data_IF_048083549797
#
_entry.id   IF_048083549797
#
_cell.length_a   1.000
_cell.length_b   1.000
_cell.length_c   1.000
_cell.angle_alpha   90.00
_cell.angle_beta   90.00
_cell.angle_gamma   90.00
#
_symmetry.space_group_name_H-M   'P 1'
#
loop_
_entity.id
_entity.type
_entity.pdbx_description
1 polymer ?
#
# COMPACT_ATOMS: atom_id res chain seq x y z
N UNK A 1 1.52 16.36 26.82
CA UNK A 1 2.18 15.83 25.44
C UNK A 1 2.09 16.39 24.03
N UNK A 2 2.26 16.79 23.21
CA UNK A 2 1.81 17.99 22.00
C UNK A 2 0.83 17.09 21.44
N UNK A 3 -0.30 17.65 20.80
CA UNK A 3 -1.05 17.17 19.67
C UNK A 3 0.05 16.20 18.69
N UNK A 4 1.09 17.13 18.22
CA UNK A 4 2.00 16.76 17.70
C UNK A 4 2.72 15.48 17.78
N UNK A 5 2.75 15.05 18.70
CA UNK A 5 3.71 13.65 18.75
C UNK A 5 2.86 12.95 19.07
N UNK A 6 1.35 13.24 19.80
CA UNK A 6 0.45 12.37 19.73
C UNK A 6 0.03 11.51 18.03
N UNK A 7 -0.07 12.51 17.15
CA UNK A 7 -0.28 12.63 15.53
C UNK A 7 1.54 11.51 15.16
N UNK A 8 2.38 12.03 15.80
CA UNK A 8 3.69 11.10 14.66
C UNK A 8 3.54 9.95 15.31
N UNK A 9 3.30 9.58 16.88
CA UNK A 9 3.05 8.16 16.72
C UNK A 9 1.63 7.37 16.30
N UNK A 10 0.91 7.80 16.37
CA UNK A 10 -0.46 7.71 15.52
C UNK A 10 -0.20 7.32 13.80
N UNK A 11 1.00 7.86 13.21
CA UNK A 11 1.22 7.96 11.98
C UNK A 11 2.74 6.43 11.92
N UNK A 12 3.28 6.61 12.52
CA UNK A 12 4.68 5.72 12.53
C UNK A 12 4.42 4.45 12.69
N UNK A 13 3.69 4.05 14.14
CA UNK A 13 3.03 2.70 14.12
C UNK A 13 2.55 1.64 13.59
N UNK A 14 1.27 2.34 11.93
CA UNK A 14 0.50 2.21 11.47
C UNK A 14 1.25 1.49 9.96
N UNK A 15 2.52 2.17 10.44
CA UNK A 15 3.43 2.16 8.20
C UNK A 15 4.41 0.59 8.95
N UNK A 16 5.05 0.34 9.83
CA UNK A 16 5.54 -0.51 10.26
C UNK A 16 4.84 -1.88 9.87
N UNK A 17 3.89 -1.81 10.81
CA UNK A 17 2.51 -3.31 10.68
C UNK A 17 2.24 -3.78 9.36
N UNK A 18 1.88 -2.62 8.69
CA UNK A 18 1.98 -2.71 7.34
C UNK A 18 2.30 -3.28 6.12
N UNK A 19 3.53 -2.95 6.72
CA UNK A 19 5.07 -3.56 5.96
C UNK A 19 5.61 -5.29 6.35
N UNK A 20 4.56 -5.37 7.26
CA UNK A 20 5.10 -6.44 7.98
C UNK A 20 3.60 -7.63 7.74
N UNK A 21 2.49 -6.81 7.23
CA UNK A 21 1.60 -7.64 6.76
C UNK A 21 1.29 -8.30 5.22
N UNK A 22 2.31 -7.10 4.69
CA UNK A 22 2.21 -7.68 3.14
C UNK A 22 3.13 -8.64 2.83
N UNK A 23 4.44 -8.59 3.90
CA UNK A 23 5.46 -9.23 4.01
C UNK A 23 4.83 -10.54 4.25
N UNK A 24 3.84 -11.33 5.45
CA UNK A 24 2.98 -12.66 5.40
C UNK A 24 1.98 -12.65 4.46
N UNK A 25 1.32 -12.08 3.82
CA UNK A 25 0.52 -12.05 2.88
C UNK A 25 1.13 -12.53 1.08
N UNK A 26 2.47 -11.62 1.07
CA UNK A 26 3.33 -12.38 -0.11
C UNK A 26 3.93 -14.06 0.53
N UNK A 27 4.58 -14.16 1.80
CA UNK A 27 4.74 -15.46 2.27
C UNK A 27 3.96 -16.40 2.08
N UNK A 28 2.70 -16.42 2.52
CA UNK A 28 1.42 -17.48 2.26
C UNK A 28 1.20 -17.94 1.19
N UNK A 29 1.31 -17.07 0.00
CA UNK A 29 0.73 -16.78 -1.07
C UNK A 29 0.95 -18.19 -1.85
N UNK A 30 -0.40 -18.53 -2.45
CA UNK A 30 -0.14 -19.88 -3.18
C UNK A 30 -0.89 -19.43 -5.03
N UNK A 31 -0.07 -20.44 -5.35
CA UNK A 31 -0.69 -20.14 -6.89
C UNK A 31 -2.25 -20.30 -7.12
N UNK A 32 -3.05 -20.67 -6.11
CA UNK A 32 -4.29 -20.56 -5.83
C UNK A 32 -5.04 -19.40 -5.22
N UNK A 33 -4.26 -18.92 -4.15
CA UNK A 33 -4.58 -17.90 -3.07
C UNK A 33 -3.55 -16.98 -3.23
N UNK A 34 -3.74 -15.98 -3.61
CA UNK A 34 -2.62 -14.92 -3.88
C UNK A 34 -3.50 -13.67 -2.87
N UNK A 35 -3.23 -13.01 -1.67
CA UNK A 35 -4.20 -11.95 -1.26
C UNK A 35 -3.52 -11.20 -1.35
N UNK A 36 -2.29 -10.79 -2.17
CA UNK A 36 -1.05 -9.73 -2.49
C UNK A 36 -1.98 -9.17 -3.90
N UNK A 37 -2.62 -9.85 -4.69
CA UNK A 37 -3.37 -9.09 -5.82
C UNK A 37 -4.11 -7.74 -5.24
N UNK A 38 -5.19 -7.62 -4.65
CA UNK A 38 -6.24 -6.47 -3.99
C UNK A 38 -4.75 -5.31 -3.72
N UNK A 39 -4.08 -5.50 -2.81
CA UNK A 39 -2.70 -4.81 -2.76
C UNK A 39 -2.50 -4.38 -3.64
N UNK A 40 -1.79 -4.84 -4.99
CA UNK A 40 -1.35 -4.21 -5.95
C UNK A 40 -2.27 -3.65 -6.70
N UNK A 41 -3.68 -4.12 -7.02
CA UNK A 41 -4.80 -3.35 -7.68
C UNK A 41 -4.76 -1.78 -7.03
N UNK A 42 -4.61 -1.91 -5.45
CA UNK A 42 -4.86 -0.34 -4.88
C UNK A 42 -4.01 0.33 -4.79
N UNK A 43 -2.77 -0.27 -4.66
CA UNK A 43 -1.55 0.38 -4.73
C UNK A 43 -0.66 1.11 -5.50
N UNK A 44 -1.19 0.38 -7.05
CA UNK A 44 -0.32 0.69 -7.87
C UNK A 44 1.01 0.26 -8.03
N UNK A 45 1.31 -1.17 -7.54
CA UNK A 45 2.56 -1.78 -7.07
C UNK A 45 2.76 -3.28 -7.12
N UNK A 46 3.87 -4.01 -6.96
CA UNK A 46 4.10 -5.26 -7.98
C UNK A 46 4.92 -5.94 -6.38
N UNK A 47 4.40 -7.10 -5.64
CA UNK A 47 5.53 -7.89 -5.03
C UNK A 47 5.67 -7.14 -4.43
N UNK A 48 7.18 -7.56 -2.94
CA UNK A 48 7.31 -6.52 -1.85
C UNK A 48 8.37 -5.72 -2.06
N UNK A 49 9.43 -6.05 -2.80
CA UNK A 49 10.36 -5.11 -3.51
C UNK A 49 10.12 -4.65 -5.14
N UNK A 50 9.49 -5.61 -5.72
CA UNK A 50 8.99 -5.30 -6.73
C UNK A 50 8.91 -6.27 -7.75
N UNK A 51 8.27 -6.32 -9.18
CA UNK A 51 7.89 -7.39 -9.65
C UNK A 51 8.91 -8.90 -10.53
N UNK A 52 10.27 -8.55 -9.60
CA UNK A 52 10.68 -9.88 -9.48
C UNK A 52 10.47 -10.98 -8.38
N UNK A 53 10.10 -10.49 -7.63
CA UNK A 53 9.48 -11.16 -6.30
C UNK A 53 8.25 -12.52 -7.31
N UNK A 54 7.90 -12.38 -7.66
CA UNK A 54 7.16 -13.12 -8.69
C UNK A 54 7.60 -13.91 -9.54
N UNK A 55 8.61 -13.43 -10.26
CA UNK A 55 9.77 -13.92 -11.86
C UNK A 55 10.84 -14.69 -11.05
N UNK A 56 11.56 -14.82 -9.43
CA UNK A 56 11.90 -15.44 -9.26
C UNK A 56 11.78 -17.07 -8.90
N UNK A 57 10.75 -17.48 -9.11
CA UNK A 57 10.01 -18.61 -8.85
C UNK A 57 10.33 -19.45 -10.50
N UNK A 58 10.42 -20.72 -10.23
CA UNK A 58 10.28 -21.70 -11.18
C UNK A 58 9.07 -21.58 -12.14
N UNK A 59 8.92 -21.06 -13.25
CA UNK A 59 7.57 -20.72 -14.18
C UNK A 59 7.23 -19.50 -13.60
N UNK A 60 7.70 -18.73 -12.81
CA UNK A 60 6.90 -17.40 -12.34
C UNK A 60 6.77 -16.44 -13.59
N UNK A 61 5.12 -16.18 -12.83
CA UNK A 61 4.52 -15.20 -13.89
C UNK A 61 3.74 -14.07 -12.74
N UNK A 62 3.56 -12.98 -13.60
CA UNK A 62 3.09 -12.10 -12.96
C UNK A 62 1.83 -11.58 -12.61
N UNK A 63 1.03 -12.09 -11.35
CA UNK A 63 -0.17 -11.72 -11.54
C UNK A 63 -1.13 -10.41 -12.13
N UNK A 64 -2.15 -10.78 -13.18
CA UNK A 64 -2.64 -9.57 -13.69
C UNK A 64 -2.58 -8.20 -12.79
N UNK A 65 -3.05 -8.66 -11.54
CA UNK A 65 -3.08 -7.23 -10.51
C UNK A 65 -1.44 -6.49 -10.71
N UNK A 66 -0.95 -7.08 -11.03
CA UNK A 66 0.63 -6.15 -11.00
C UNK A 66 0.84 -5.49 -12.18
N UNK A 67 -0.49 -5.33 -12.96
CA UNK A 67 -0.14 -4.33 -13.92
C UNK A 67 -1.35 -3.26 -14.52
N UNK A 68 -1.29 -2.38 -14.79
CA UNK A 68 -2.37 -1.61 -15.42
C UNK A 68 -3.11 -1.97 -15.94
N UNK A 69 -4.91 -1.98 -15.73
CA UNK A 69 -5.75 -2.53 -16.71
C UNK A 69 -6.03 -3.93 -16.61
N UNK A 70 -5.02 -4.46 -15.74
CA UNK A 70 -4.84 -5.94 -15.68
C UNK A 70 -4.03 -6.44 -16.80
N UNK A 71 -3.35 -5.62 -17.57
CA UNK A 71 -2.74 -6.10 -18.91
C UNK A 71 -1.07 -6.66 -19.23
N UNK A 72 -0.75 -7.48 -18.44
CA UNK A 72 0.57 -7.70 -18.64
C UNK A 72 1.58 -8.04 -19.91
N UNK A 73 0.94 -7.93 -21.22
CA UNK A 73 1.62 -8.32 -22.29
C UNK A 73 2.53 -6.95 -22.73
N UNK A 74 2.62 -5.79 -22.38
CA UNK A 74 3.16 -4.67 -22.09
C UNK A 74 3.66 -4.49 -21.40
N UNK A 75 5.26 -4.19 -21.13
CA UNK A 75 6.23 -4.21 -20.04
C UNK A 75 6.06 -2.15 -19.20
N UNK A 76 5.11 -1.54 -20.55
CA UNK A 76 4.89 -0.48 -19.69
C UNK A 76 3.55 -0.16 -18.70
N UNK A 77 2.89 -1.42 -18.98
CA UNK A 77 1.37 -1.52 -17.52
C UNK A 77 2.07 -2.02 -16.09
N UNK A 78 3.43 -2.61 -16.38
CA UNK A 78 3.71 -3.21 -14.53
C UNK A 78 4.47 -2.61 -13.99
N UNK A 79 3.99 -2.67 -12.74
CA UNK A 79 4.12 -1.51 -11.76
C UNK A 79 5.79 -1.90 -10.96
N UNK A 80 6.58 -1.36 -11.61
CA UNK A 80 7.45 -1.30 -11.66
C UNK A 80 8.37 -1.63 -9.77
N UNK A 81 7.38 -0.25 -8.77
CA UNK A 81 7.51 -0.44 -7.28
C UNK A 81 7.02 -1.51 -6.68
N UNK A 82 7.91 -1.97 -5.68
CA UNK A 82 7.56 -2.70 -4.54
C UNK A 82 6.04 -2.70 -3.70
N UNK A 83 5.81 -3.11 -3.56
CA UNK A 83 4.43 -2.80 -2.29
C UNK A 83 4.78 -2.15 -0.80
N UNK A 84 6.04 -2.44 -0.65
CA UNK A 84 6.82 -2.42 0.35
C UNK A 84 7.32 -0.95 0.45
N UNK A 85 7.66 -0.11 -0.52
CA UNK A 85 7.52 1.42 -0.77
C UNK A 85 6.39 1.97 -1.10
N UNK A 86 5.60 1.69 -2.34
CA UNK A 86 4.76 2.12 -2.98
C UNK A 86 3.40 2.27 -1.79
N UNK A 87 3.27 1.21 -0.84
CA UNK A 87 2.29 1.37 0.04
C UNK A 87 1.94 1.80 1.16
N UNK A 88 3.29 2.00 1.73
CA UNK A 88 3.61 2.70 3.11
C UNK A 88 3.58 4.15 2.71
N UNK A 89 4.33 4.54 1.67
CA UNK A 89 3.53 6.09 1.02
C UNK A 89 2.50 6.51 1.02
N UNK A 90 1.97 5.57 0.24
CA UNK A 90 0.38 5.90 -0.08
C UNK A 90 -0.61 5.96 1.53
N UNK A 91 0.01 5.53 2.04
CA UNK A 91 -0.75 5.18 3.90
C UNK A 91 -0.08 6.65 4.36
N UNK A 92 1.41 6.75 4.59
CA UNK A 92 1.50 7.77 5.44
C UNK A 92 0.66 9.57 4.23
N UNK A 93 0.83 9.42 2.85
CA UNK A 93 0.15 10.39 2.20
C UNK A 93 -1.97 10.73 2.66
N UNK A 94 -1.85 9.64 3.07
CA UNK A 94 -3.65 9.41 2.81
C UNK A 94 -4.02 9.89 4.71
N UNK A 95 -2.82 9.49 5.82
CA UNK A 95 -3.22 9.64 6.66
C UNK A 95 -2.96 11.14 7.59
N UNK A 96 -2.24 12.00 6.54
CA UNK A 96 -2.22 13.24 6.16
C UNK A 96 -3.33 14.23 5.94
N UNK A 97 -3.66 13.80 5.09
CA UNK A 97 -4.87 14.51 4.33
C UNK A 97 -6.20 13.78 5.14
N UNK A 98 -6.05 12.88 5.61
CA UNK A 98 -7.31 12.58 6.64
C UNK A 98 -6.92 13.88 8.44
N UNK A 99 -5.55 13.70 8.47
CA UNK A 99 -5.66 15.06 9.61
C UNK A 99 -6.11 16.23 9.14
N UNK A 100 -5.68 16.50 8.20
CA UNK A 100 -5.74 18.26 7.53
C UNK A 100 -7.90 18.15 7.50
N UNK A 101 -8.41 16.72 6.68
CA UNK A 101 -9.75 16.93 7.04
C UNK A 101 -10.61 17.00 8.12
N UNK A 102 -9.99 16.13 9.24
CA UNK A 102 -10.35 16.05 10.82
C UNK A 102 -10.46 17.22 11.17
N UNK A 103 -9.46 17.67 11.04
CA UNK A 103 -8.96 19.59 11.86
C UNK A 103 -10.24 20.65 10.80
N UNK A 104 -10.31 20.53 9.65
CA UNK A 104 -11.42 21.19 9.06
C UNK A 104 -12.84 20.92 9.64
N UNK A 105 -13.10 19.63 9.72
CA UNK A 105 -14.55 19.18 10.43
C UNK A 105 -14.72 19.92 11.67
N UNK A 106 -13.66 19.28 12.40
CA UNK A 106 -13.87 20.02 13.76
C UNK A 106 -13.45 21.92 14.21
N UNK A 107 -13.38 22.48 12.90
CA UNK A 107 -13.28 23.85 12.69
C UNK A 107 -14.60 24.35 12.40
N UNK A 108 -15.07 23.53 11.24
CA UNK A 108 -16.17 24.03 10.65
C UNK A 108 -17.78 23.77 12.17
N UNK A 109 -17.53 22.25 12.81
CA UNK A 109 -18.34 22.20 13.98
C UNK A 109 -18.75 23.03 15.15
N UNK A 110 -17.16 23.80 15.46
CA UNK A 110 -16.78 24.40 16.58
C UNK A 110 -17.37 25.71 15.96
N UNK A 111 -17.86 26.24 14.06
CA UNK A 111 -18.56 27.40 14.38
C UNK A 111 -19.67 27.43 14.19
N UNK A 112 -19.97 26.19 14.20
CA UNK A 112 -21.74 25.59 14.05
C UNK A 112 -22.68 25.34 15.39
N UNK A 113 -21.36 25.74 16.62
CA UNK A 113 -22.52 25.45 17.89
C UNK A 113 -22.19 26.80 18.63
#
# INVERSE_FOLDING_TARGET
GSYLEYFKVMREQPTDRFEERMRELFERKTHSDDKMQPVHSLFGCCGIEGPQDYLQEEHGALPSSCCYAFDCSKPSHVYEEGCSTKAVATLRMQAELNYYSCMAIIALEVRHM
#
